data_IF_578979578863
#
_entry.id   IF_578979578863
#
_cell.length_a   1.000
_cell.length_b   1.000
_cell.length_c   1.000
_cell.angle_alpha   90.00
_cell.angle_beta   90.00
_cell.angle_gamma   90.00
#
_symmetry.space_group_name_H-M   'P 1'
#
loop_
_entity.id
_entity.type
_entity.pdbx_description
1 polymer ?
#
# COMPACT_ATOMS: atom_id res chain seq x y z
N UNK A 1 -18.19 0.80 29.59
CA UNK A 1 -18.74 -0.01 28.75
C UNK A 1 -18.15 -1.05 28.09
N UNK A 2 -18.50 -2.33 27.79
CA UNK A 2 -17.68 -3.34 26.61
C UNK A 2 -18.09 -3.26 25.45
N UNK A 3 -17.19 -2.81 24.56
CA UNK A 3 -17.46 -2.49 23.35
C UNK A 3 -17.63 -3.84 22.52
N UNK A 4 -18.99 -3.91 21.75
CA UNK A 4 -19.59 -4.84 21.27
C UNK A 4 -19.04 -5.01 19.93
N UNK A 5 -17.77 -5.12 19.41
CA UNK A 5 -17.01 -4.99 18.01
C UNK A 5 -17.75 -6.33 17.20
N UNK A 6 -18.21 -7.26 17.55
CA UNK A 6 -18.96 -8.08 16.69
C UNK A 6 -20.11 -7.48 15.69
N UNK A 7 -20.67 -6.71 16.50
CA UNK A 7 -21.87 -5.82 16.49
C UNK A 7 -21.46 -5.03 15.86
N UNK A 8 -20.94 -4.23 15.74
CA UNK A 8 -20.28 -2.93 14.78
C UNK A 8 -19.62 -3.91 13.61
N UNK A 9 -18.75 -4.69 13.72
CA UNK A 9 -18.65 -5.50 12.11
C UNK A 9 -20.02 -5.83 11.42
N UNK A 10 -21.26 -5.96 12.33
CA UNK A 10 -22.02 -6.47 11.15
C UNK A 10 -22.90 -5.49 10.74
N UNK A 11 -23.11 -4.26 11.54
CA UNK A 11 -23.63 -2.89 11.20
C UNK A 11 -22.89 -2.55 10.33
N UNK A 12 -20.74 -2.31 10.20
CA UNK A 12 -20.29 -2.01 9.06
C UNK A 12 -21.03 -2.28 7.32
N UNK A 13 -21.11 -3.81 7.56
CA UNK A 13 -21.68 -4.84 6.28
C UNK A 13 -22.79 -4.59 6.17
N UNK A 14 -23.74 -4.37 6.94
CA UNK A 14 -25.64 -3.31 6.54
C UNK A 14 -24.94 -1.78 6.53
N UNK A 15 -24.14 -1.74 5.89
CA UNK A 15 -24.27 0.08 5.76
C UNK A 15 -23.86 0.87 6.72
N UNK A 16 -23.84 0.84 8.06
CA UNK A 16 -23.11 1.93 8.92
C UNK A 16 -21.69 2.39 8.47
N UNK A 17 -21.72 3.77 8.57
CA UNK A 17 -20.65 4.27 8.50
C UNK A 17 -19.95 4.88 9.89
N UNK A 18 -18.75 4.74 10.43
CA UNK A 18 -18.41 4.53 11.13
C UNK A 18 -18.14 6.25 12.04
N UNK A 19 -19.06 6.52 13.04
CA UNK A 19 -18.65 7.97 14.03
C UNK A 19 -17.24 8.06 14.09
N UNK A 20 -17.20 9.56 14.73
CA UNK A 20 -15.95 9.82 14.88
C UNK A 20 -14.96 9.23 16.14
N UNK A 21 -16.51 8.93 16.87
CA UNK A 21 -15.89 8.06 18.52
C UNK A 21 -15.87 6.56 18.11
N UNK A 22 -16.53 6.49 17.28
CA UNK A 22 -16.68 4.72 17.28
C UNK A 22 -14.98 4.48 16.44
N UNK A 23 -14.82 5.32 15.37
CA UNK A 23 -13.32 5.29 14.71
C UNK A 23 -12.11 5.58 15.78
N UNK A 24 -11.89 6.23 16.40
CA UNK A 24 -11.33 6.97 17.85
C UNK A 24 -11.58 5.70 18.93
N UNK A 25 -12.34 5.01 19.22
CA UNK A 25 -12.28 4.06 19.86
C UNK A 25 -11.23 2.55 19.17
N UNK A 26 -11.76 2.54 18.63
CA UNK A 26 -10.55 1.47 17.35
C UNK A 26 -9.42 1.61 17.64
N UNK A 27 -9.08 2.95 17.72
CA UNK A 27 -7.21 2.95 17.80
C UNK A 27 -7.21 3.24 19.54
N UNK A 28 -8.28 3.22 20.14
CA UNK A 28 -7.70 3.77 21.76
C UNK A 28 -8.37 2.63 22.67
N UNK A 29 -9.32 1.56 21.94
CA UNK A 29 -9.11 0.43 22.90
C UNK A 29 -7.90 0.25 23.62
N UNK A 30 -8.53 -0.62 24.68
CA UNK A 30 -7.75 -1.30 25.79
C UNK A 30 -6.80 -2.52 25.26
N UNK A 31 -5.75 -2.74 25.01
CA UNK A 31 -4.56 -4.03 24.32
C UNK A 31 -5.35 -5.32 24.44
N UNK A 32 -6.59 -5.26 25.80
CA UNK A 32 -6.67 -6.83 26.29
C UNK A 32 -8.18 -6.97 25.15
N UNK A 33 -8.52 -6.22 24.76
CA UNK A 33 -9.61 -6.15 23.38
C UNK A 33 -9.24 -6.27 22.18
N UNK A 34 -7.90 -6.68 21.95
CA UNK A 34 -7.43 -6.66 20.75
C UNK A 34 -7.52 -7.58 20.17
N UNK A 35 -7.96 -8.75 20.51
CA UNK A 35 -8.23 -10.30 19.56
C UNK A 35 -9.60 -10.23 19.68
N UNK A 36 -10.43 -9.38 20.28
CA UNK A 36 -11.86 -9.01 19.72
C UNK A 36 -12.44 -8.82 18.86
N UNK A 37 -11.18 -7.19 18.54
CA UNK A 37 -11.39 -6.29 17.27
C UNK A 37 -10.99 -6.91 16.49
N UNK A 38 -10.15 -7.51 15.93
CA UNK A 38 -9.51 -7.98 15.03
C UNK A 38 -10.10 -9.01 14.53
N UNK A 39 -10.65 -9.99 15.09
CA UNK A 39 -12.68 -10.71 14.67
C UNK A 39 -13.24 -10.39 14.30
N UNK A 40 -13.59 -8.83 14.88
CA UNK A 40 -14.31 -8.08 13.95
C UNK A 40 -14.08 -8.14 13.16
N UNK A 41 -12.70 -6.97 12.58
CA UNK A 41 -12.29 -6.86 11.25
C UNK A 41 -12.34 -8.26 10.55
N UNK A 42 -11.99 -9.40 10.72
CA UNK A 42 -12.09 -10.13 10.17
C UNK A 42 -13.32 -10.81 9.60
N UNK A 43 -14.47 -10.40 10.56
CA UNK A 43 -16.03 -10.86 10.14
C UNK A 43 -15.96 -9.53 8.80
N UNK A 44 -15.86 -8.67 9.01
CA UNK A 44 -15.51 -8.16 7.49
C UNK A 44 -14.75 -8.25 6.22
N UNK A 45 -13.61 -8.91 6.67
CA UNK A 45 -12.59 -9.18 5.74
C UNK A 45 -13.13 -10.07 5.03
N UNK A 46 -13.98 -11.19 5.62
CA UNK A 46 -13.60 -12.24 5.19
C UNK A 46 -15.42 -12.73 4.37
N UNK A 47 -16.19 -11.67 4.78
CA UNK A 47 -17.88 -11.28 3.72
C UNK A 47 -17.14 -11.40 2.51
N UNK A 48 -15.79 -10.24 1.92
CA UNK A 48 -15.66 -10.07 0.94
C UNK A 48 -14.60 -10.64 0.30
N UNK A 49 -13.51 -11.22 0.84
CA UNK A 49 -12.58 -12.09 0.14
C UNK A 49 -11.85 -13.53 0.46
N UNK A 50 -13.08 -13.81 1.55
CA UNK A 50 -12.80 -14.97 1.99
C UNK A 50 -11.65 -15.54 2.58
N UNK A 51 -11.02 -16.53 2.31
CA UNK A 51 -9.55 -16.75 3.02
C UNK A 51 -8.60 -16.42 2.13
N UNK A 52 -8.75 -15.92 1.05
CA UNK A 52 -7.57 -15.34 -0.17
C UNK A 52 -6.71 -13.83 0.33
N UNK A 53 -5.60 -14.51 0.43
CA UNK A 53 -4.90 -12.95 0.29
C UNK A 53 -3.94 -13.08 -1.01
N UNK A 54 -3.84 -11.63 -1.38
CA UNK A 54 -2.85 -11.54 -2.39
C UNK A 54 -1.50 -10.68 -2.32
N UNK A 55 -0.72 -11.45 -3.28
CA UNK A 55 0.38 -11.18 -3.18
C UNK A 55 1.17 -10.22 -3.99
N UNK A 56 1.75 -9.39 -3.68
CA UNK A 56 2.29 -8.00 -4.47
C UNK A 56 4.01 -8.72 -4.32
N UNK A 57 4.99 -7.80 -5.62
CA UNK A 57 5.77 -8.19 -5.73
C UNK A 57 6.50 -6.17 -6.02
N UNK A 58 7.59 -6.15 -5.73
CA UNK A 58 8.09 -4.37 -6.10
C UNK A 58 9.09 -4.73 -6.72
N UNK A 59 9.30 -4.04 -8.16
CA UNK A 59 10.72 -3.21 -8.10
C UNK A 59 11.04 -1.72 -8.40
N UNK A 60 12.54 -1.66 -8.00
CA UNK A 60 12.44 -0.06 -8.02
C UNK A 60 13.19 0.02 -8.97
N UNK A 61 12.79 0.91 -10.35
CA UNK A 61 12.91 0.87 -11.45
C UNK A 61 14.10 2.36 -11.84
N UNK A 62 13.58 3.41 -10.93
CA UNK A 62 14.80 4.66 -10.65
C UNK A 62 15.32 4.80 -8.95
N UNK A 63 16.55 4.71 -8.51
CA UNK A 63 16.10 4.99 -7.12
C UNK A 63 17.30 6.01 -6.86
N UNK A 64 16.90 6.97 -6.12
CA UNK A 64 17.44 8.30 -5.41
C UNK A 64 17.12 9.92 -6.49
N UNK A 65 17.85 10.37 -7.10
CA UNK A 65 17.71 11.15 -7.92
C UNK A 65 16.08 12.26 -7.72
N UNK A 66 15.51 12.15 -6.75
CA UNK A 66 13.83 12.43 -6.77
C UNK A 66 13.97 14.31 -6.00
N UNK A 67 13.49 15.01 -6.72
CA UNK A 67 13.74 16.78 -6.58
C UNK A 67 12.74 16.53 -5.19
N UNK A 68 12.00 15.65 -4.70
CA UNK A 68 10.81 16.44 -3.97
C UNK A 68 11.64 15.76 -2.39
N UNK A 69 10.79 16.72 -1.32
CA UNK A 69 12.03 17.09 0.27
C UNK A 69 11.10 15.95 0.91
N UNK A 70 10.31 14.86 0.96
CA UNK A 70 9.34 14.37 1.43
C UNK A 70 10.32 13.64 2.89
N UNK A 71 9.99 13.95 3.99
CA UNK A 71 10.83 13.87 5.32
C UNK A 71 10.97 12.27 5.63
N UNK A 72 10.19 11.48 5.03
CA UNK A 72 10.02 9.88 5.65
C UNK A 72 11.13 9.26 4.19
N UNK A 73 11.26 9.88 3.57
CA UNK A 73 12.00 8.96 2.02
C UNK A 73 13.20 9.25 2.11
N UNK A 74 13.83 7.82 2.21
CA UNK A 74 15.41 7.70 1.66
C UNK A 74 15.82 8.47 0.34
N UNK A 75 14.79 8.37 -0.35
CA UNK A 75 15.42 8.79 -2.15
C UNK A 75 14.87 9.95 -2.08
N UNK A 76 14.60 11.01 -1.17
CA UNK A 76 14.21 12.81 -1.48
C UNK A 76 15.41 13.18 -1.60
N UNK A 77 15.49 14.54 -1.82
CA UNK A 77 16.44 15.54 -2.04
C UNK A 77 17.27 15.78 -0.72
N UNK A 78 16.66 15.88 -0.01
CA UNK A 78 16.92 16.27 1.37
C UNK A 78 17.68 14.92 2.56
N UNK A 79 17.76 13.68 1.95
CA UNK A 79 17.81 12.61 2.16
C UNK A 79 19.44 12.41 2.04
N UNK A 80 20.27 12.15 3.39
CA UNK A 80 21.64 11.72 3.38
C UNK A 80 21.88 9.81 3.32
N UNK A 81 20.56 9.26 3.03
CA UNK A 81 20.60 7.75 3.77
C UNK A 81 20.95 7.47 2.63
N UNK A 82 22.25 6.37 3.15
CA UNK A 82 23.20 5.44 2.28
C UNK A 82 22.71 4.51 1.00
N UNK A 83 21.61 5.10 0.11
CA UNK A 83 21.00 4.31 -1.00
C UNK A 83 21.65 3.77 -1.99
N UNK A 84 21.61 3.00 -2.97
CA UNK A 84 21.92 3.30 -4.39
C UNK A 84 21.05 3.83 -5.06
N UNK A 85 21.70 4.91 -6.39
CA UNK A 85 21.37 6.17 -6.87
C UNK A 85 21.50 5.42 -8.46
N UNK A 86 20.56 5.31 -9.01
CA UNK A 86 20.64 4.44 -10.65
C UNK A 86 19.02 5.65 -11.22
N UNK A 87 19.67 5.74 -12.53
CA UNK A 87 18.30 6.10 -13.77
C UNK A 87 17.54 5.07 -14.12
N UNK A 88 16.31 5.36 -14.75
CA UNK A 88 15.41 4.13 -15.02
C UNK A 88 16.09 3.27 -15.79
N UNK A 89 15.77 1.69 -15.12
CA UNK A 89 16.57 0.76 -15.93
C UNK A 89 15.78 0.27 -17.32
N UNK A 90 16.42 -0.05 -17.67
CA UNK A 90 15.96 -0.65 -18.99
C UNK A 90 14.51 -2.01 -18.87
N UNK A 91 13.95 -2.26 -20.09
CA UNK A 91 12.76 -2.95 -20.24
C UNK A 91 13.53 -4.27 -20.10
N UNK A 92 14.56 -4.88 -20.35
CA UNK A 92 14.66 -6.28 -19.57
C UNK A 92 14.44 -6.27 -18.65
N UNK A 93 15.63 -5.47 -17.60
CA UNK A 93 15.84 -5.90 -16.38
C UNK A 93 13.69 -5.57 -15.71
N UNK A 94 12.92 -4.77 -16.31
CA UNK A 94 12.15 -5.00 -15.47
C UNK A 94 11.24 -5.86 -15.77
N UNK A 95 11.18 -6.96 -17.21
CA UNK A 95 11.07 -7.91 -17.32
C UNK A 95 11.35 -9.47 -16.55
N UNK A 96 12.31 -9.12 -16.10
CA UNK A 96 13.48 -9.96 -15.18
C UNK A 96 12.82 -10.09 -14.05
N UNK A 97 12.37 -8.97 -13.37
CA UNK A 97 11.31 -8.65 -12.37
C UNK A 97 10.06 -9.10 -12.10
N UNK A 98 9.30 -9.03 -13.36
CA UNK A 98 8.06 -9.90 -13.59
C UNK A 98 8.37 -11.18 -13.90
N UNK A 99 9.00 -11.91 -14.57
CA UNK A 99 8.91 -13.22 -14.41
C UNK A 99 9.34 -14.02 -13.13
N UNK A 100 10.53 -12.96 -12.12
CA UNK A 100 10.77 -13.63 -10.82
C UNK A 100 9.16 -13.36 -9.73
N UNK A 101 8.40 -12.29 -10.15
CA UNK A 101 7.06 -12.09 -9.68
C UNK A 101 6.09 -13.36 -9.90
N UNK A 102 6.05 -13.57 -11.12
CA UNK A 102 5.55 -14.75 -12.06
C UNK A 102 5.69 -16.33 -10.83
N UNK A 103 6.96 -16.46 -10.93
CA UNK A 103 7.51 -17.86 -9.87
C UNK A 103 7.34 -17.92 -8.81
N UNK A 104 7.38 -16.21 -8.08
CA UNK A 104 6.61 -16.69 -6.78
C UNK A 104 5.57 -16.56 -6.13
N UNK A 105 4.47 -16.68 -7.54
CA UNK A 105 3.25 -16.57 -7.12
C UNK A 105 2.69 -15.17 -7.08
N UNK A 106 3.39 -14.35 -7.42
CA UNK A 106 2.75 -12.58 -6.56
C UNK A 106 1.86 -12.30 -8.00
N UNK A 107 0.55 -12.19 -7.62
CA UNK A 107 -0.22 -11.62 -8.64
C UNK A 107 -0.64 -10.24 -9.10
N UNK A 108 0.15 -9.43 -8.30
CA UNK A 108 0.52 -7.80 -8.15
C UNK A 108 2.00 -7.76 -8.81
N UNK A 109 2.60 -7.59 -9.85
CA UNK A 109 3.99 -6.39 -10.00
C UNK A 109 3.65 -4.83 -10.19
N UNK A 110 4.84 -4.33 -8.93
CA UNK A 110 4.85 -3.34 -9.12
C UNK A 110 5.59 -2.57 -9.30
N UNK A 111 5.70 -1.42 -10.30
CA UNK A 111 6.82 -1.30 -11.22
C UNK A 111 6.88 0.25 -10.92
N UNK A 112 8.29 1.08 -9.78
CA UNK A 112 7.98 1.67 -9.07
C UNK A 112 9.30 2.73 -9.87
N UNK A 113 9.13 4.24 -9.59
CA UNK A 113 10.42 4.85 -10.04
C UNK A 113 10.01 6.09 -8.68
N UNK A 114 11.22 6.64 -8.49
CA UNK A 114 11.82 8.10 -7.72
C UNK A 114 11.61 8.95 -9.06
N UNK A 115 10.70 9.80 -8.10
CA UNK A 115 10.52 11.20 -8.91
C UNK A 115 9.35 11.98 -8.55
N UNK A 116 9.52 13.16 -9.27
CA UNK A 116 8.21 14.38 -9.25
C UNK A 116 7.04 13.45 -9.94
N UNK A 117 7.49 13.03 -11.04
CA UNK A 117 6.57 12.58 -12.21
C UNK A 117 7.44 12.28 -13.42
N UNK A 118 6.97 11.13 -14.02
CA UNK A 118 7.94 10.57 -15.43
C UNK A 118 8.10 11.31 -16.62
N UNK A 119 9.27 11.33 -17.01
CA UNK A 119 9.61 11.79 -18.08
C UNK A 119 9.06 10.92 -19.33
N UNK A 120 8.70 11.24 -20.57
CA UNK A 120 7.83 10.63 -21.66
C UNK A 120 8.49 9.46 -22.23
N UNK A 121 9.86 9.26 -21.84
CA UNK A 121 10.86 8.17 -22.41
C UNK A 121 10.89 7.22 -21.01
N UNK A 122 10.70 7.77 -19.94
CA UNK A 122 10.38 6.43 -19.11
C UNK A 122 8.70 5.92 -19.11
N UNK A 123 8.02 6.68 -20.00
CA UNK A 123 6.99 6.08 -19.99
C UNK A 123 6.87 5.64 -20.96
N UNK A 124 7.21 5.80 -22.17
CA UNK A 124 7.85 5.00 -23.18
C UNK A 124 8.31 3.03 -22.55
N UNK A 125 9.61 2.92 -21.67
CA UNK A 125 9.83 2.11 -21.01
C UNK A 125 8.95 0.99 -20.94
N UNK A 126 8.17 1.90 -19.29
CA UNK A 126 7.20 1.25 -18.74
C UNK A 126 6.03 0.91 -19.52
N UNK A 127 5.54 1.57 -20.52
CA UNK A 127 4.16 0.73 -21.75
C UNK A 127 4.67 0.06 -22.43
N UNK A 128 5.76 -0.11 -22.91
CA UNK A 128 6.18 -1.28 -23.50
C UNK A 128 6.57 -2.70 -22.83
N UNK A 129 7.25 -2.19 -21.31
CA UNK A 129 7.60 -3.51 -20.41
C UNK A 129 6.14 -4.15 -19.88
N UNK A 130 5.45 -3.47 -19.78
CA UNK A 130 3.32 -3.90 -19.24
C UNK A 130 2.92 -4.19 -20.54
N UNK A 131 3.22 -4.13 -21.24
CA UNK A 131 2.38 -5.18 -22.98
C UNK A 131 3.00 -6.21 -23.15
N UNK A 132 4.59 -6.64 -22.81
CA UNK A 132 4.68 -7.55 -22.96
C UNK A 132 4.98 -8.73 -20.97
N UNK A 133 4.67 -7.74 -20.76
CA UNK A 133 4.17 -8.60 -19.01
C UNK A 133 2.93 -9.05 -19.04
N UNK A 134 2.04 -8.50 -19.76
CA UNK A 134 0.80 -9.24 -19.77
C UNK A 134 0.97 -10.04 -20.95
N UNK A 135 0.98 -10.11 -21.88
CA UNK A 135 1.10 -11.19 -23.47
C UNK A 135 1.97 -12.74 -22.56
N UNK A 136 2.94 -12.31 -21.72
CA UNK A 136 4.14 -13.18 -21.27
C UNK A 136 3.27 -13.93 -20.13
N UNK A 137 3.15 -13.21 -19.15
CA UNK A 137 2.99 -13.56 -17.23
C UNK A 137 1.57 -13.41 -16.69
N UNK A 138 0.16 -12.71 -17.50
CA UNK A 138 -0.93 -12.05 -17.45
C UNK A 138 -0.73 -11.49 -16.04
N UNK A 139 0.21 -11.00 -15.62
CA UNK A 139 0.13 -10.29 -14.24
C UNK A 139 -0.44 -9.22 -14.21
N UNK A 140 -1.10 -8.98 -12.99
CA UNK A 140 -1.67 -7.53 -12.67
C UNK A 140 -0.37 -6.32 -12.77
N UNK A 141 -0.55 -5.35 -13.80
CA UNK A 141 0.45 -4.34 -13.10
C UNK A 141 0.25 -2.85 -12.48
N UNK A 142 0.90 -2.64 -11.37
CA UNK A 142 0.46 -1.89 -10.70
C UNK A 142 1.96 -0.59 -11.05
N UNK A 143 1.30 0.55 -11.51
CA UNK A 143 2.70 1.62 -11.82
C UNK A 143 2.95 2.81 -10.60
N UNK A 144 3.82 3.24 -10.20
CA UNK A 144 3.56 4.25 -9.30
C UNK A 144 5.18 4.94 -9.90
N UNK A 145 4.73 6.02 -10.68
CA UNK A 145 5.85 6.62 -11.10
C UNK A 145 5.45 8.53 -10.60
N UNK A 146 4.93 8.59 -9.63
CA UNK A 146 4.87 10.20 -9.21
C UNK A 146 3.15 10.90 -10.09
N UNK A 147 3.46 11.97 -9.88
CA UNK A 147 2.38 13.20 -10.49
C UNK A 147 2.17 12.47 -12.24
N UNK A 148 1.11 12.23 -12.66
CA UNK A 148 0.99 11.99 -13.92
C UNK A 148 0.11 13.63 -14.82
N UNK A 149 0.78 13.79 -16.29
CA UNK A 149 -0.20 14.05 -16.81
C UNK A 149 -1.10 13.43 -18.04
N UNK A 150 -2.59 14.17 -17.86
CA UNK A 150 -3.58 13.50 -19.09
C UNK A 150 -3.18 12.21 -19.94
N UNK A 151 -2.42 12.48 -20.62
CA UNK A 151 -1.20 11.74 -21.89
C UNK A 151 -0.97 10.79 -21.67
N UNK A 152 -0.04 10.84 -20.43
CA UNK A 152 0.52 9.65 -19.80
C UNK A 152 -0.33 8.78 -19.15
N UNK A 153 -1.09 9.14 -18.31
CA UNK A 153 -2.25 8.31 -17.98
C UNK A 153 -3.04 7.77 -18.75
N UNK A 154 -3.56 7.90 -19.98
CA UNK A 154 -4.18 7.72 -21.25
C UNK A 154 -3.45 6.02 -21.56
N UNK A 155 -1.88 6.75 -22.19
CA UNK A 155 -0.68 6.00 -22.25
C UNK A 155 -0.60 4.20 -21.13
N UNK A 156 -0.72 5.16 -20.49
CA UNK A 156 -0.08 3.90 -19.16
C UNK A 156 -1.33 2.41 -19.39
N UNK A 157 -2.49 3.08 -19.21
CA UNK A 157 -4.05 2.59 -19.33
C UNK A 157 -4.33 1.86 -20.51
N UNK A 158 -3.49 2.42 -21.98
CA UNK A 158 -3.96 1.20 -22.77
C UNK A 158 -2.75 0.42 -23.09
N UNK A 159 -1.49 0.94 -22.54
CA UNK A 159 -0.55 -0.54 -22.58
C UNK A 159 -1.06 -1.87 -21.62
N UNK A 160 -1.89 -1.71 -20.83
CA UNK A 160 -2.95 -2.74 -20.19
C UNK A 160 -2.06 -2.73 -18.48
N UNK A 161 -1.58 -0.85 -18.30
CA UNK A 161 -1.53 -0.78 -16.39
C UNK A 161 -2.70 -1.28 -15.59
N UNK A 162 -3.13 -1.91 -14.53
CA UNK A 162 -3.99 -2.55 -14.06
C UNK A 162 -4.76 -1.47 -12.92
N UNK A 163 -3.59 -0.57 -12.56
CA UNK A 163 -3.63 -0.15 -11.07
C UNK A 163 -2.43 0.78 -11.29
N UNK A 164 -2.70 2.49 -10.64
CA UNK A 164 -1.68 3.18 -10.30
C UNK A 164 -1.73 3.41 -9.18
N UNK A 165 -0.43 3.52 -8.47
CA UNK A 165 -0.33 3.59 -7.01
C UNK A 165 -0.13 5.00 -6.78
N UNK A 166 -0.52 6.20 -6.51
CA UNK A 166 0.35 7.38 -5.71
C UNK A 166 -0.81 7.58 -4.43
N UNK A 167 0.01 7.45 -3.48
CA UNK A 167 -0.45 7.14 -1.71
C UNK A 167 -0.40 9.08 -1.53
N UNK A 168 -1.80 9.19 -0.59
CA UNK A 168 -2.09 9.81 0.51
C UNK A 168 -0.85 10.62 1.14
N UNK A 169 -0.35 9.70 1.97
CA UNK A 169 0.59 9.88 2.83
C UNK A 169 0.59 9.84 3.99
N UNK A 170 -0.48 11.27 4.12
CA UNK A 170 -0.63 11.31 5.44
C UNK A 170 -1.81 12.46 5.48
N UNK A 171 -2.78 13.04 6.19
CA UNK A 171 -3.80 13.77 6.26
C UNK A 171 -3.21 14.87 5.79
N UNK A 172 -4.38 15.61 5.21
CA UNK A 172 -4.51 17.09 4.48
C UNK A 172 -3.70 17.99 5.89
N UNK A 173 -4.06 17.89 6.83
CA UNK A 173 -3.72 19.12 8.45
C UNK A 173 -2.38 18.51 8.32
N UNK A 174 -1.79 16.99 8.27
CA UNK A 174 -0.41 16.92 8.69
C UNK A 174 0.89 16.95 7.40
N UNK A 175 0.42 17.20 6.14
CA UNK A 175 1.20 17.18 5.02
C UNK A 175 1.86 18.12 5.02
N UNK A 176 1.61 19.18 5.48
CA UNK A 176 2.95 20.34 5.57
C UNK A 176 4.39 20.12 6.20
N UNK A 177 3.72 19.31 7.05
CA UNK A 177 4.70 18.68 7.63
C UNK A 177 5.92 17.64 7.63
N UNK A 178 5.60 17.15 6.71
CA UNK A 178 6.09 15.99 5.84
C UNK A 178 6.82 16.51 4.35
N UNK A 179 5.99 17.02 3.60
CA UNK A 179 6.60 17.87 2.40
C UNK A 179 6.06 19.07 2.29
N UNK A 180 6.93 19.87 1.38
CA UNK A 180 6.68 21.15 0.98
C UNK A 180 6.75 21.32 -0.39
N UNK A 181 7.00 20.28 -0.90
CA UNK A 181 7.19 19.97 -2.40
C UNK A 181 6.85 20.32 -3.28
N UNK A 182 5.08 19.69 -2.68
CA UNK A 182 4.41 19.37 -3.70
C UNK A 182 3.09 19.35 -2.90
N UNK A 183 1.92 19.92 -3.23
CA UNK A 183 0.58 20.23 -2.45
C UNK A 183 -0.10 18.49 -1.96
N UNK A 184 -0.71 18.84 -0.58
CA UNK A 184 -1.74 17.43 -0.59
C UNK A 184 -3.01 17.33 -1.56
N UNK A 185 -3.14 18.02 -2.48
CA UNK A 185 -4.04 18.34 -3.02
C UNK A 185 -3.50 17.59 -5.27
N UNK A 186 -2.08 18.24 -4.95
CA UNK A 186 -1.48 17.24 -6.27
C UNK A 186 -1.70 15.94 -6.12
N UNK A 187 -1.56 15.37 -5.14
CA UNK A 187 -1.75 14.16 -4.54
C UNK A 187 -3.26 13.25 -4.91
N UNK A 188 -4.18 14.18 -4.13
CA UNK A 188 -5.85 13.78 -4.85
C UNK A 188 -5.95 13.93 -6.37
N UNK A 189 -5.64 15.09 -7.15
CA UNK A 189 -5.91 15.14 -8.37
C UNK A 189 -4.86 13.91 -9.26
N UNK A 190 -4.22 13.80 -8.56
CA UNK A 190 -3.33 12.16 -9.30
C UNK A 190 -4.35 11.21 -9.26
N UNK A 191 -4.84 10.72 -7.96
CA UNK A 191 -5.43 9.71 -8.34
C UNK A 191 -7.07 9.81 -8.90
N UNK A 192 -7.06 11.22 -8.67
CA UNK A 192 -8.58 11.40 -9.43
C UNK A 192 -8.37 10.78 -11.26
N UNK A 193 -7.43 11.70 -11.38
CA UNK A 193 -6.56 11.41 -12.79
C UNK A 193 -6.75 10.27 -13.21
N UNK A 194 -6.05 9.11 -12.66
CA UNK A 194 -5.85 8.21 -13.00
C UNK A 194 -7.47 6.90 -12.94
N UNK A 195 -8.38 7.36 -12.03
CA UNK A 195 -9.51 6.96 -12.40
C UNK A 195 -10.53 7.31 -13.00
N UNK A 196 -10.47 8.74 -13.50
CA UNK A 196 -10.95 9.02 -14.73
C UNK A 196 -10.62 8.39 -16.33
N UNK A 197 -8.73 8.74 -16.04
CA UNK A 197 -8.27 7.24 -17.60
C UNK A 197 -8.62 6.36 -17.14
N UNK A 198 -9.44 5.44 -16.42
CA UNK A 198 -10.33 4.18 -16.20
C UNK A 198 -9.25 3.26 -15.47
N UNK A 199 -8.07 3.59 -14.80
CA UNK A 199 -6.72 3.06 -14.30
C UNK A 199 -7.51 2.84 -12.75
N UNK A 200 -7.68 1.76 -11.95
CA UNK A 200 -7.92 1.42 -10.79
C UNK A 200 -7.28 2.26 -10.20
N UNK A 201 -7.36 3.21 -8.90
CA UNK A 201 -7.05 3.63 -7.82
C UNK A 201 -6.24 2.70 -6.80
N UNK A 202 -5.20 2.71 -6.79
CA UNK A 202 -4.05 2.54 -5.56
C UNK A 202 -3.70 3.58 -4.86
N UNK A 203 -4.35 4.08 -3.44
CA UNK A 203 -3.54 5.01 -2.72
C UNK A 203 -3.64 4.40 -1.37
N UNK A 204 -2.70 4.90 -0.68
CA UNK A 204 -2.42 4.49 1.14
C UNK A 204 -1.76 5.26 1.70
N UNK A 205 -1.21 5.38 2.45
CA UNK A 205 -0.43 5.86 3.86
C UNK A 205 0.25 5.42 4.58
N UNK A 206 1.43 6.15 5.28
CA UNK A 206 2.64 5.95 6.13
C UNK A 206 1.94 6.58 7.18
N UNK A 207 2.29 5.51 8.97
CA UNK A 207 1.73 5.22 10.20
C UNK A 207 2.51 5.59 10.71
N UNK A 208 3.19 6.43 11.87
CA UNK A 208 4.10 6.71 12.59
C UNK A 208 5.04 8.05 12.34
N UNK A 209 4.42 8.64 11.57
CA UNK A 209 5.37 9.94 11.19
C UNK A 209 4.87 10.87 12.20
N UNK A 210 4.47 11.02 13.56
CA UNK A 210 4.62 11.47 14.34
C UNK A 210 2.71 12.74 14.11
N UNK A 211 1.53 11.54 13.26
CA UNK A 211 0.14 12.45 13.02
C UNK A 211 -0.31 11.75 14.18
N UNK A 212 -1.44 12.50 14.60
CA UNK A 212 -2.81 12.18 15.48
C UNK A 212 -3.38 10.95 15.09
N UNK A 213 -4.29 10.77 16.27
CA UNK A 213 -5.36 9.63 15.94
C UNK A 213 -6.60 10.07 14.82
N UNK A 214 -6.89 11.57 15.13
CA UNK A 214 -7.58 12.12 14.25
C UNK A 214 -7.08 12.25 12.92
N UNK A 215 -5.86 12.53 12.37
CA UNK A 215 -5.24 12.17 11.53
C UNK A 215 -5.42 11.01 10.52
N UNK A 216 -5.19 9.82 11.78
CA UNK A 216 -5.16 8.58 10.95
C UNK A 216 -6.63 8.24 10.57
N UNK A 217 -7.89 8.72 11.25
CA UNK A 217 -8.81 8.26 10.72
C UNK A 217 -9.61 9.64 9.69
N UNK A 218 -8.79 10.39 9.34
CA UNK A 218 -9.19 11.56 8.45
C UNK A 218 -8.63 10.83 7.61
N UNK A 219 -7.19 10.19 6.82
CA UNK A 219 -6.74 9.64 5.69
C UNK A 219 -7.21 8.65 5.82
N UNK A 220 -8.05 7.36 6.72
CA UNK A 220 -9.23 6.18 6.13
C UNK A 220 -10.20 6.87 5.55
N UNK A 221 -10.62 7.86 5.92
CA UNK A 221 -11.93 8.75 5.53
C UNK A 221 -11.75 9.59 3.84
N UNK A 222 -10.46 9.86 3.53
CA UNK A 222 -10.23 10.45 2.41
C UNK A 222 -9.86 9.07 1.54
N UNK A 223 -9.26 8.11 1.83
CA UNK A 223 -9.44 7.11 1.23
C UNK A 223 -10.73 6.56 0.52
N UNK A 224 -11.52 6.42 1.59
CA UNK A 224 -12.93 6.18 1.48
C UNK A 224 -13.72 7.09 0.20
N UNK A 225 -13.49 8.19 0.52
CA UNK A 225 -14.10 9.48 -0.65
C UNK A 225 -13.61 9.57 -1.86
N UNK A 226 -11.83 8.83 -2.15
CA UNK A 226 -11.17 8.93 -3.37
C UNK A 226 -11.67 7.49 -4.18
N UNK A 227 -12.47 6.34 -3.19
CA UNK A 227 -12.77 5.42 -3.30
C UNK A 227 -11.52 4.57 -4.00
N UNK A 228 -10.96 4.98 -3.23
CA UNK A 228 -9.63 3.82 -3.72
C UNK A 228 -9.88 2.26 -3.93
N UNK A 229 -9.13 1.32 -4.64
CA UNK A 229 -9.85 0.22 -4.83
C UNK A 229 -8.32 -0.77 -3.80
N UNK A 230 -7.64 -0.24 -3.93
CA UNK A 230 -6.37 -0.77 -3.02
C UNK A 230 -5.53 -0.09 -1.92
N UNK A 231 -5.54 -0.05 -1.04
CA UNK A 231 -5.14 0.70 0.56
C UNK A 231 -3.69 0.09 0.97
N UNK A 232 -2.73 0.02 -0.12
CA UNK A 232 -1.69 0.19 1.28
C UNK A 232 -1.57 0.47 2.81
N UNK A 233 -0.86 0.40 3.62
CA UNK A 233 -0.64 0.61 5.01
C UNK A 233 0.51 0.38 5.01
N UNK A 234 1.54 1.09 5.22
CA UNK A 234 2.42 1.35 4.96
C UNK A 234 3.07 1.52 7.07
N UNK A 235 3.93 1.54 7.33
CA UNK A 235 4.54 1.47 8.68
C UNK A 235 5.78 2.18 8.82
N UNK A 236 6.13 3.36 9.14
CA UNK A 236 7.30 4.19 9.19
C UNK A 236 8.26 3.05 9.45
N UNK A 237 9.31 3.24 8.70
CA UNK A 237 10.80 2.61 9.20
C UNK A 237 11.64 3.88 9.19
N UNK A 238 11.68 4.36 9.86
CA UNK A 238 13.25 5.53 10.53
C UNK A 238 14.16 4.87 9.97
N UNK A 239 14.78 5.48 8.65
CA UNK A 239 15.71 4.86 7.95
C UNK A 239 16.95 6.11 8.65
N UNK A 240 18.00 5.77 8.73
CA UNK A 240 19.07 6.85 9.17
C UNK A 240 19.71 7.94 7.72
N UNK A 241 19.54 9.02 8.34
CA UNK A 241 19.72 10.06 7.01
C UNK A 241 18.75 10.39 6.38
N UNK A 242 17.53 10.21 6.92
CA UNK A 242 16.34 10.67 6.74
C UNK A 242 15.99 11.65 7.58
N UNK A 243 15.14 12.96 6.95
CA UNK A 243 14.35 13.30 8.27
C UNK A 243 13.37 13.23 9.81
N UNK A 244 13.07 11.99 9.40
CA UNK A 244 12.43 11.44 10.35
C UNK A 244 13.48 10.06 11.18
N UNK A 245 14.32 9.80 10.93
CA UNK A 245 15.15 9.08 11.74
C UNK A 245 15.34 8.99 12.77
N UNK A 246 15.23 8.44 13.59
CA UNK A 246 15.12 7.74 15.25
C UNK A 246 13.47 7.95 15.96
N UNK A 247 12.75 8.42 14.66
CA UNK A 247 11.38 8.16 15.16
C UNK A 247 10.53 7.07 15.30
N UNK A 248 10.39 6.47 16.02
CA UNK A 248 9.77 5.12 16.84
C UNK A 248 9.00 5.29 17.84
N UNK A 249 7.49 5.83 17.28
CA UNK A 249 6.55 5.91 18.31
C UNK A 249 5.48 4.86 18.01
N UNK A 250 5.44 3.89 16.84
CA UNK A 250 5.22 3.16 16.92
C UNK A 250 4.69 1.17 17.58
N UNK A 251 4.11 0.98 17.96
CA UNK A 251 4.11 -0.72 18.55
C UNK A 251 3.14 -1.61 17.32
N UNK A 252 3.13 -2.86 17.85
CA UNK A 252 2.70 -3.62 17.08
C UNK A 252 1.29 -3.66 17.30
N UNK A 253 0.89 -3.53 18.71
CA UNK A 253 -0.47 -3.26 19.02
C UNK A 253 -1.61 -2.41 18.11
N UNK A 254 -0.94 -0.81 18.30
CA UNK A 254 -1.51 0.29 17.85
C UNK A 254 -1.47 -0.34 16.20
N UNK A 255 -0.29 -0.65 15.53
CA UNK A 255 -0.19 -0.95 14.18
C UNK A 255 -1.66 -1.91 13.65
N UNK A 256 -1.92 -2.72 14.61
CA UNK A 256 -2.94 -3.81 14.57
C UNK A 256 -4.33 -2.95 14.00
N UNK A 257 -4.41 -2.19 15.62
CA UNK A 257 -5.45 -0.93 15.64
C UNK A 257 -5.33 -0.63 14.36
N UNK A 258 -4.93 -0.14 13.84
CA UNK A 258 -4.73 0.79 12.79
C UNK A 258 -5.12 0.16 11.27
N UNK A 259 -4.82 -1.00 11.30
CA UNK A 259 -5.52 -1.96 10.44
C UNK A 259 -6.93 -2.45 10.19
N UNK A 260 -7.43 -2.63 11.65
CA UNK A 260 -8.67 -2.56 11.99
C UNK A 260 -9.37 -1.42 11.45
N UNK A 261 -9.18 -0.49 11.97
CA UNK A 261 -9.87 1.34 11.32
C UNK A 261 -9.90 0.78 10.41
N UNK A 262 -8.89 0.73 9.17
CA UNK A 262 -8.71 1.09 7.78
C UNK A 262 -9.87 0.30 7.27
N UNK A 263 -9.65 -1.25 7.75
CA UNK A 263 -10.96 -2.20 7.17
C UNK A 263 -12.42 -1.98 7.73
N UNK A 264 -12.66 -1.18 8.92
CA UNK A 264 -13.75 -1.29 9.10
C UNK A 264 -14.65 0.23 8.70
N UNK A 265 -13.47 1.07 8.10
CA UNK A 265 -13.80 2.36 7.46
C UNK A 265 -14.15 1.98 5.70
N UNK A 266 -13.19 0.98 5.24
CA UNK A 266 -12.59 0.61 4.12
C UNK A 266 -13.72 -0.80 4.04
N UNK A 267 -14.75 -0.83 3.78
CA UNK A 267 -15.29 -2.44 4.23
C UNK A 267 -14.80 -3.35 2.75
N UNK A 268 -15.04 -3.01 2.06
CA UNK A 268 -15.02 -3.64 0.77
C UNK A 268 -14.25 -3.88 -0.19
N UNK A 269 -12.45 -3.05 0.55
CA UNK A 269 -11.80 -2.76 -0.34
C UNK A 269 -10.10 -3.35 -0.24
N UNK A 270 -9.38 -3.49 -0.66
CA UNK A 270 -8.31 -4.21 -0.24
C UNK A 270 -7.51 -3.34 0.41
N UNK A 271 -7.14 -4.01 1.25
CA UNK A 271 -6.08 -3.20 2.70
C UNK A 271 -5.05 -4.51 2.37
N UNK A 272 -4.02 -3.77 2.33
CA UNK A 272 -2.33 -3.83 1.90
C UNK A 272 -1.84 -4.16 3.16
N UNK A 273 -0.90 -4.69 3.82
CA UNK A 273 0.56 -4.38 4.89
C UNK A 273 0.97 -4.36 4.07
N UNK A 274 2.16 -3.39 4.09
CA UNK A 274 3.05 -2.81 3.04
C UNK A 274 4.37 -2.28 3.59
N UNK A 275 4.77 -1.48 3.33
CA UNK A 275 6.27 -1.10 4.10
C UNK A 275 6.57 -0.67 5.70
N UNK A 276 7.74 -1.62 5.82
CA UNK A 276 8.24 -1.41 7.36
C UNK A 276 6.92 -2.45 8.46
N UNK A 277 6.44 -3.44 7.64
CA UNK A 277 5.75 -4.89 8.13
C UNK A 277 6.21 -5.30 9.19
N UNK A 278 7.60 -5.62 9.33
CA UNK A 278 8.67 -6.52 9.61
C UNK A 278 9.19 -5.68 10.94
N UNK A 279 9.09 -4.50 10.89
CA UNK A 279 9.80 -3.58 11.92
C UNK A 279 8.59 -3.40 12.71
N UNK A 280 7.31 -2.91 12.44
CA UNK A 280 6.66 -2.72 13.40
C UNK A 280 5.39 -3.68 13.92
N UNK A 281 5.39 -4.54 12.97
CA UNK A 281 4.35 -6.12 13.16
C UNK A 281 5.12 -6.54 13.74
N UNK A 282 6.49 -6.95 14.12
CA UNK A 282 6.97 -7.96 14.57
C UNK A 282 6.67 -9.04 14.83
N UNK A 283 6.60 -10.00 15.67
CA UNK A 283 5.60 -11.38 16.11
C UNK A 283 4.98 -11.03 16.01
N UNK A 284 3.67 -10.17 15.69
CA UNK A 284 2.11 -9.95 15.35
C UNK A 284 1.94 -9.54 13.73
N UNK A 285 2.98 -9.89 12.99
CA UNK A 285 2.83 -9.76 11.95
C UNK A 285 1.57 -10.94 11.23
N UNK A 286 1.12 -12.18 11.89
CA UNK A 286 0.58 -12.96 11.34
C UNK A 286 -0.75 -12.61 11.64
N UNK A 287 -0.94 -11.46 12.63
CA UNK A 287 -2.23 -11.18 12.99
C UNK A 287 -3.12 -9.81 11.70
N UNK A 288 -1.81 -9.49 11.19
CA UNK A 288 -2.50 -8.56 10.83
C UNK A 288 -3.46 -8.73 9.02
N UNK A 289 -3.16 -10.15 8.87
CA UNK A 289 -3.76 -10.71 7.67
C UNK A 289 -5.30 -10.97 8.26
N UNK A 290 -5.46 -10.88 9.34
CA UNK A 290 -7.00 -11.08 9.78
C UNK A 290 -8.00 -9.63 8.93
N UNK A 291 -7.60 -8.46 9.78
CA UNK A 291 -7.99 -7.26 9.31
C UNK A 291 -7.58 -7.25 7.67
N UNK A 292 -6.32 -7.22 7.06
CA UNK A 292 -5.66 -7.05 5.98
C UNK A 292 -6.02 -8.20 5.02
N UNK A 293 -6.09 -8.32 3.37
CA UNK A 293 -5.97 -8.94 2.67
C UNK A 293 -5.24 -9.20 1.55
N UNK A 294 -4.03 -8.47 1.71
CA UNK A 294 -2.79 -7.96 0.76
C UNK A 294 -1.79 -7.81 1.63
N UNK A 295 -0.61 -8.58 1.16
CA UNK A 295 0.97 -8.23 1.22
C UNK A 295 2.10 -8.09 -0.06
N UNK A 296 2.95 -6.81 0.67
CA UNK A 296 4.28 -7.34 -0.49
C UNK A 296 5.18 -8.00 -0.30
N UNK A 297 5.89 -9.53 -0.69
CA UNK A 297 6.84 -10.38 -0.63
C UNK A 297 7.87 -9.89 -0.94
N UNK A 298 9.16 -9.89 -0.65
CA UNK A 298 10.66 -9.92 -1.35
C UNK A 298 10.60 -8.53 -0.81
N UNK A 299 11.70 -7.97 -1.18
CA UNK A 299 12.22 -6.59 -1.16
C UNK A 299 11.26 -5.21 -1.17
N UNK A 300 11.72 -4.17 -0.67
CA UNK A 300 10.89 -2.78 -0.72
C UNK A 300 12.02 -2.10 -1.78
N UNK A 301 11.55 -0.54 -1.64
CA UNK A 301 12.27 -0.09 -2.53
C UNK A 301 13.85 0.37 -2.21
N UNK A 302 14.03 0.71 -0.47
CA UNK A 302 15.43 1.05 -0.25
C UNK A 302 15.89 -0.15 1.34
N UNK A 303 14.89 -0.74 1.13
CA UNK A 303 15.39 -1.94 2.61
C UNK A 303 14.59 -3.39 1.74
N UNK A 304 15.31 -4.31 2.28
CA UNK A 304 15.31 -5.94 2.75
C UNK A 304 13.98 -6.23 3.35
N UNK A 305 12.97 -6.73 2.81
CA UNK A 305 11.78 -7.22 3.46
C UNK A 305 12.32 -9.10 4.02
N UNK A 306 10.94 -9.50 3.78
CA UNK A 306 10.71 -10.71 4.74
C UNK A 306 11.36 -11.85 3.41
N UNK A 307 12.29 -12.71 3.85
CA UNK A 307 12.10 -13.65 2.67
C UNK A 307 10.82 -14.26 2.24
N UNK A 308 10.34 -14.37 0.67
CA UNK A 308 9.01 -14.87 0.46
C UNK A 308 8.49 -15.97 0.37
N UNK A 309 9.68 -17.05 1.35
CA UNK A 309 9.46 -18.81 1.25
C UNK A 309 8.98 -18.57 3.44
N UNK A 310 9.01 -17.75 3.96
CA UNK A 310 8.69 -17.21 5.18
C UNK A 310 7.38 -16.52 4.94
N UNK A 311 6.89 -15.99 3.81
CA UNK A 311 5.43 -15.07 3.43
C UNK A 311 4.96 -16.15 3.29
N UNK A 312 4.80 -17.30 2.74
CA UNK A 312 4.21 -18.11 1.89
C UNK A 312 3.98 -19.44 3.33
N UNK A 313 5.11 -19.40 4.05
CA UNK A 313 4.88 -20.62 5.60
C UNK A 313 3.47 -19.74 6.42
N UNK A 314 4.19 -18.29 6.51
CA UNK A 314 2.79 -17.88 7.80
C UNK A 314 1.43 -18.07 6.59
N UNK A 315 1.29 -17.66 5.46
CA UNK A 315 0.27 -17.85 5.01
C UNK A 315 -0.87 -19.16 4.96
N UNK A 316 -0.39 -20.41 4.63
CA UNK A 316 -0.46 -21.82 4.76
C UNK A 316 -0.58 -21.99 6.79
N UNK A 317 0.17 -21.35 7.72
CA UNK A 317 0.03 -22.00 9.05
C UNK A 317 -1.61 -20.98 9.41
N UNK A 318 -1.61 -20.12 8.99
CA UNK A 318 -2.68 -18.95 9.35
C UNK A 318 -3.79 -20.03 8.36
N UNK A 319 -3.53 -21.27 7.93
CA UNK A 319 -4.82 -21.68 6.72
C UNK A 319 -5.39 -20.73 5.47
N UNK A 320 -4.60 -19.31 5.36
CA UNK A 320 -5.09 -18.56 4.22
C UNK A 320 -4.38 -19.06 2.60
N UNK A 321 -5.07 -18.75 1.53
CA UNK A 321 -5.02 -19.31 0.10
C UNK A 321 -4.87 -18.14 -0.45
N UNK A 322 -3.14 -18.19 -1.43
CA UNK A 322 -2.71 -17.46 -2.22
C UNK A 322 -3.92 -17.24 -3.16
N UNK A 323 -4.41 -15.87 -3.67
CA UNK A 323 -5.11 -15.77 -4.19
C UNK A 323 -4.06 -15.17 -5.97
N UNK A 324 -4.20 -16.40 -7.23
CA UNK A 324 -3.83 -16.43 -8.25
C UNK A 324 -3.99 -15.40 -9.17
N UNK A 325 -3.00 -15.01 -10.02
CA UNK A 325 -3.75 -14.02 -11.15
C UNK A 325 -4.42 -14.71 -12.41
N UNK A 326 -4.54 -16.17 -12.26
CA UNK A 326 -4.95 -17.48 -13.03
C UNK A 326 -6.18 -18.04 -12.80
N UNK A 327 -7.26 -17.01 -12.34
CA UNK A 327 -8.33 -17.72 -12.50
C UNK A 327 -8.84 -17.52 -13.85
N UNK A 328 -8.85 -18.66 -14.87
CA UNK A 328 -9.00 -18.44 -15.98
C UNK A 328 -8.75 -19.42 -16.90
N UNK A 329 -8.08 -19.70 -16.46
CA UNK A 329 -7.46 -21.14 -17.45
C UNK A 329 -7.43 -22.28 -16.56
N UNK A 330 -9.54 -22.73 -16.76
CA UNK A 330 -9.63 -24.32 -15.87
C UNK A 330 -8.98 -25.07 -18.00
N UNK A 331 -8.15 -25.55 -17.68
CA UNK A 331 -7.81 -27.10 -17.79
C UNK A 331 -9.15 -27.73 -18.50
#
# INVERSE_FOLDING_TARGET
MVNNWKKLALDVLNGHELTNDEALNILTCPDNELLEILQAAYVIRSHYYGNKVKLNMIINTKSGLCPENCGYCAQSSISSAPIQKYRMMDKETILQGAERAYHLNAGTYCIVASGRGPSDKEVDIVTSAVEEIKEKYGLKVCACLGLLNPQQAKRLKESGVDRYNHNINTSESHHESITTSHTYEDRINTVELVKNAGISPCSGVIIGMKETKQDVIDMARSLKALNADSIPVNFLHAIDGTPLQGVNELNPRYSLKVLCLMRFINPSKEIRISGGREVNLRSLQPLGLYPANSIFVGDYLTTAGQETTADHKMLQDLGFEIEFAKEGTTA
#
